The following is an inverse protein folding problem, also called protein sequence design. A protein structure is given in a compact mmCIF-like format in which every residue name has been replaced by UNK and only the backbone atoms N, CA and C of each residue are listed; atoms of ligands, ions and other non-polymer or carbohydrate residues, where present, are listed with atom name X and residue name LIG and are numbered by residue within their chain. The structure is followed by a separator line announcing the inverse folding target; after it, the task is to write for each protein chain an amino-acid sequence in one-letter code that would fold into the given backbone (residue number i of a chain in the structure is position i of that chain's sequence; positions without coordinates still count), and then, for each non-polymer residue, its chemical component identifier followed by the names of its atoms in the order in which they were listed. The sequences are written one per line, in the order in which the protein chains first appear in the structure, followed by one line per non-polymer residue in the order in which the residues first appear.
data_IF_179636193276
#
_entry.id   IF_179636193276
#
_cell.length_a   1.000
_cell.length_b   1.000
_cell.length_c   1.000
_cell.angle_alpha   90.00
_cell.angle_beta   90.00
_cell.angle_gamma   90.00
#
_symmetry.space_group_name_H-M   'P 1'
#
loop_
_entity.id
_entity.type
_entity.pdbx_description
1 polymer ?
#
# COMPACT_ATOMS: atom_id res chain seq x y z
N UNK A 1 -4.23 -16.56 5.97
CA UNK A 1 -3.18 -16.84 5.37
C UNK A 1 -2.01 -17.66 5.72
N UNK A 2 -1.56 -17.89 4.89
CA UNK A 2 -0.18 -18.15 5.14
C UNK A 2 1.62 -17.96 5.74
N UNK A 3 1.80 -16.52 5.09
CA UNK A 3 2.32 -15.97 5.93
C UNK A 3 1.94 -14.57 6.56
N UNK A 4 2.58 -13.96 7.49
CA UNK A 4 2.72 -12.73 8.00
C UNK A 4 3.62 -12.05 7.79
N UNK A 5 3.53 -10.90 6.80
CA UNK A 5 4.81 -10.04 6.84
C UNK A 5 4.91 -8.77 7.32
N UNK A 6 5.94 -8.91 8.67
CA UNK A 6 6.13 -7.38 9.19
C UNK A 6 6.53 -6.46 8.51
N UNK A 7 6.14 -5.36 8.76
CA UNK A 7 6.57 -4.39 8.08
C UNK A 7 6.60 -2.80 9.14
N UNK A 8 7.77 -2.50 9.42
CA UNK A 8 7.69 -1.11 10.61
C UNK A 8 7.29 0.18 9.53
N UNK A 9 6.28 0.63 9.75
CA UNK A 9 6.33 2.06 9.23
C UNK A 9 6.48 3.48 9.97
N UNK A 10 6.43 4.70 8.79
CA UNK A 10 7.02 5.70 9.77
C UNK A 10 5.76 6.28 10.93
N UNK A 11 6.74 6.73 11.76
CA UNK A 11 5.34 7.80 12.76
C UNK A 11 5.66 9.13 12.21
N UNK A 12 4.76 9.60 12.26
CA UNK A 12 4.34 11.39 12.42
C UNK A 12 5.33 12.07 13.15
N UNK A 13 6.26 12.73 12.33
CA UNK A 13 7.19 13.89 12.66
C UNK A 13 8.67 13.22 13.36
N UNK A 14 8.47 11.87 12.38
CA UNK A 14 10.34 11.22 12.62
C UNK A 14 10.78 11.68 11.56
N UNK A 15 10.49 12.21 10.58
CA UNK A 15 11.42 12.42 9.38
C UNK A 15 11.63 11.65 8.12
N UNK A 16 11.46 12.03 6.80
CA UNK A 16 11.62 11.10 5.60
C UNK A 16 10.42 9.84 5.82
N UNK A 17 9.17 10.45 5.75
CA UNK A 17 8.13 9.34 6.49
C UNK A 17 7.49 8.92 5.04
N UNK A 18 7.83 9.82 4.29
CA UNK A 18 7.29 9.58 2.69
C UNK A 18 7.81 8.32 2.07
N UNK A 19 9.03 8.64 1.94
CA UNK A 19 10.16 7.62 1.83
C UNK A 19 10.02 6.17 2.92
N UNK A 20 9.72 6.04 3.87
CA UNK A 20 9.66 5.27 4.86
C UNK A 20 8.42 4.06 4.40
N UNK A 21 7.23 4.95 4.08
CA UNK A 21 5.92 4.07 4.42
C UNK A 21 6.43 3.19 2.32
N UNK A 22 6.81 4.73 1.78
CA UNK A 22 7.21 3.96 0.26
C UNK A 22 8.10 2.52 0.01
N UNK A 23 9.51 2.55 1.11
CA UNK A 23 9.63 1.54 0.91
C UNK A 23 9.47 -0.03 2.02
N UNK A 24 8.64 0.13 2.86
CA UNK A 24 7.82 -0.65 3.83
C UNK A 24 7.19 -1.24 3.13
N UNK A 25 5.88 -0.46 2.16
CA UNK A 25 5.30 -1.14 0.88
C UNK A 25 6.33 -1.83 -0.03
N UNK A 26 6.96 -1.16 -0.61
CA UNK A 26 7.90 -2.14 -1.48
C UNK A 26 8.65 -3.18 -1.07
N UNK A 27 9.23 -3.12 -0.11
CA UNK A 27 9.90 -4.50 0.48
C UNK A 27 9.06 -5.25 0.83
N UNK A 28 7.58 -5.40 1.53
CA UNK A 28 6.51 -6.19 1.69
C UNK A 28 6.51 -6.65 0.02
N UNK A 29 6.01 -6.10 -0.60
CA UNK A 29 6.04 -6.46 -2.35
C UNK A 29 6.84 -7.84 -2.94
N UNK A 30 8.01 -7.24 -2.90
CA UNK A 30 9.22 -8.02 -2.83
C UNK A 30 9.50 -9.07 -2.01
N UNK A 31 8.96 -9.02 -1.03
CA UNK A 31 9.13 -10.16 -0.03
C UNK A 31 8.16 -11.37 -0.35
N UNK A 32 6.81 -10.83 -0.51
CA UNK A 32 6.05 -11.95 -1.10
C UNK A 32 5.81 -12.42 -2.51
N UNK A 33 6.54 -11.73 -3.34
CA UNK A 33 7.13 -12.54 -4.59
C UNK A 33 8.01 -13.46 -4.56
N UNK A 34 9.06 -12.75 -3.45
CA UNK A 34 9.91 -14.21 -3.63
C UNK A 34 9.68 -15.11 -2.40
N UNK A 35 9.12 -15.41 -1.99
CA UNK A 35 8.36 -16.07 -1.20
C UNK A 35 7.24 -17.60 -2.25
N UNK A 36 7.26 -16.69 -3.53
CA UNK A 36 6.09 -17.23 -4.42
C UNK A 36 4.57 -16.76 -4.39
N UNK A 37 4.38 -16.18 -3.21
CA UNK A 37 2.54 -15.53 -3.06
C UNK A 37 2.47 -15.22 -4.22
N UNK A 38 0.74 -15.46 -4.78
CA UNK A 38 0.38 -14.78 -5.55
C UNK A 38 -1.24 -13.76 -5.08
N UNK A 39 -0.54 -13.58 -3.84
CA UNK A 39 -1.81 -12.22 -3.14
C UNK A 39 -1.19 -11.68 -1.65
N UNK A 40 -1.07 -11.00 -1.29
CA UNK A 40 -0.38 -10.03 -0.45
C UNK A 40 -1.98 -8.97 -0.24
N UNK A 41 -2.36 -8.65 1.58
CA UNK A 41 -3.19 -7.86 1.28
C UNK A 41 -2.67 -6.56 2.85
N UNK A 42 -2.98 -5.19 2.37
CA UNK A 42 -2.54 -3.69 3.12
C UNK A 42 -3.24 -3.34 4.04
N UNK A 43 -3.23 -3.26 5.44
CA UNK A 43 -3.75 -1.96 5.65
C UNK A 43 -3.25 -0.92 5.76
N UNK A 44 -3.68 0.32 6.09
CA UNK A 44 -3.08 1.68 5.99
C UNK A 44 -1.88 1.86 6.82
N UNK A 45 -0.89 1.64 6.46
CA UNK A 45 0.72 1.65 6.81
C UNK A 45 0.58 2.99 7.78
N UNK A 46 0.91 2.85 8.74
CA UNK A 46 0.85 4.39 9.94
C UNK A 46 0.41 5.17 10.18
N UNK A 47 -1.22 4.99 9.20
CA UNK A 47 -2.46 5.95 9.28
C UNK A 47 -3.58 5.58 10.59
N UNK A 48 -2.97 5.04 11.60
CA UNK A 48 -3.56 4.60 12.64
C UNK A 48 -2.41 5.26 13.84
N UNK A 49 -2.41 4.75 15.24
CA UNK A 49 -1.23 5.20 15.98
C UNK A 49 -0.48 6.04 15.47
N UNK A 50 0.55 5.98 14.73
CA UNK A 50 1.54 6.85 14.41
C UNK A 50 0.77 7.60 13.21
N UNK A 51 0.10 8.13 13.35
CA UNK A 51 -0.94 9.44 13.11
C UNK A 51 -0.45 10.01 11.17
N UNK A 52 0.18 8.79 10.57
CA UNK A 52 0.29 9.29 9.20
C UNK A 52 -0.86 9.75 8.49
N UNK A 53 -0.45 11.02 7.95
CA UNK A 53 -2.17 11.31 7.09
C UNK A 53 -2.65 10.72 6.01
N UNK A 54 -3.78 10.04 6.29
CA UNK A 54 -4.65 9.14 5.54
C UNK A 54 -4.10 9.57 4.34
N UNK A 55 -4.66 10.63 3.40
CA UNK A 55 -4.75 11.02 1.92
C UNK A 55 -3.52 10.72 1.55
N UNK A 56 -2.06 11.34 2.33
CA UNK A 56 -0.82 10.60 1.93
C UNK A 56 -0.51 9.30 1.55
N UNK A 57 -0.96 8.81 2.76
CA UNK A 57 -1.04 7.00 3.04
C UNK A 57 -1.44 6.39 1.98
N UNK A 58 -2.49 6.75 1.17
CA UNK A 58 -3.24 6.57 0.20
C UNK A 58 -2.44 6.13 -1.20
N UNK A 59 -2.03 7.90 -1.16
CA UNK A 59 -1.18 8.37 -2.47
C UNK A 59 0.09 7.36 -2.14
N UNK A 60 0.72 7.03 -1.50
CA UNK A 60 2.17 6.95 -2.23
C UNK A 60 2.39 5.27 -1.74
N UNK A 61 0.82 4.69 -0.88
CA UNK A 61 0.99 3.04 -0.93
C UNK A 61 0.37 2.32 -2.31
N UNK A 62 -0.46 3.19 -3.22
CA UNK A 62 -0.87 3.17 -4.71
C UNK A 62 -0.12 2.80 -5.13
N UNK A 63 0.47 4.42 -5.01
CA UNK A 63 1.43 4.04 -6.77
C UNK A 63 2.59 3.26 -6.29
N UNK A 64 3.05 3.21 -5.51
CA UNK A 64 4.38 1.95 -4.88
C UNK A 64 3.72 0.70 -5.30
N UNK A 65 2.51 0.56 -4.94
CA UNK A 65 1.27 -1.10 -5.44
C UNK A 65 1.83 -0.89 -7.14
N UNK A 66 1.14 0.06 -7.51
CA UNK A 66 0.77 0.09 -8.93
C UNK A 66 1.88 0.00 -9.90
N UNK A 67 3.00 0.71 -9.47
CA UNK A 67 4.23 0.58 -10.11
C UNK A 67 4.91 -0.63 -10.25
N UNK A 68 4.71 -1.32 -8.77
CA UNK A 68 5.36 -2.72 -8.81
C UNK A 68 4.65 -3.60 -9.97
N UNK A 69 3.32 -3.60 -9.85
CA UNK A 69 2.34 -4.44 -10.30
C UNK A 69 2.61 -4.31 -11.86
N UNK A 70 3.34 -3.14 -12.62
CA UNK A 70 3.69 -3.37 -13.49
C UNK A 70 4.88 -3.72 -14.19
N UNK A 71 5.33 -4.15 -13.37
CA UNK A 71 6.85 -5.25 -13.48
C UNK A 71 6.70 -6.20 -13.15
N UNK A 72 7.53 -6.91 -14.03
CA UNK A 72 7.54 -8.28 -13.66
C UNK A 72 7.51 -9.10 -12.25
N UNK A 73 6.77 -9.24 -12.19
CA UNK A 73 5.87 -9.82 -10.73
C UNK A 73 4.87 -11.37 -10.73
N UNK A 74 5.00 -12.02 -9.52
CA UNK A 74 4.23 -13.37 -9.19
C UNK A 74 2.77 -12.60 -8.72
N UNK A 75 2.61 -11.90 -8.63
CA UNK A 75 1.12 -11.29 -7.30
C UNK A 75 0.39 -11.21 -8.47
N UNK A 76 -0.60 -11.46 -8.53
CA UNK A 76 -1.76 -11.50 -8.93
C UNK A 76 -2.93 -10.57 -8.08
N UNK A 77 -2.46 -10.24 -7.16
CA UNK A 77 -3.56 -9.78 -6.47
C UNK A 77 -3.15 -8.61 -5.27
N UNK A 78 -3.87 -7.71 -4.87
CA UNK A 78 -3.22 -7.21 -3.68
C UNK A 78 -4.06 -6.00 -3.38
N UNK A 79 -4.85 -6.44 -2.05
CA UNK A 79 -6.13 -5.84 -1.15
C UNK A 79 -5.14 -4.95 -0.36
N UNK A 80 -5.95 -4.03 -0.69
CA UNK A 80 -5.99 -2.97 0.78
C UNK A 80 -7.53 -2.81 1.74
N UNK A 81 -7.20 -3.83 2.81
CA UNK A 81 -8.01 -3.62 3.59
C UNK A 81 -8.42 -3.06 4.78
N UNK A 82 -9.21 -1.46 4.55
CA UNK A 82 -9.47 -0.77 5.37
C UNK A 82 -10.55 -0.75 6.06
N UNK A 83 -9.76 0.09 7.42
CA UNK A 83 -11.28 0.20 8.49
C UNK A 83 -11.90 1.27 8.40
N UNK A 84 -13.02 1.15 8.30
CA UNK A 84 -14.13 2.35 8.47
C UNK A 84 -14.37 2.80 6.80
N UNK A 85 -15.60 3.74 6.39
CA UNK A 85 -15.88 4.30 4.90
C UNK A 85 -15.03 5.30 4.44
N UNK A 86 -14.53 6.25 5.70
CA UNK A 86 -13.97 7.26 5.38
C UNK A 86 -12.46 6.98 4.63
N UNK A 87 -11.55 6.09 5.42
CA UNK A 87 -10.37 5.23 4.66
C UNK A 87 -10.39 4.74 3.65
N UNK A 88 -11.59 4.23 3.43
CA UNK A 88 -12.40 3.59 2.17
C UNK A 88 -12.35 4.83 1.03
N UNK A 89 -13.04 5.88 1.26
CA UNK A 89 -13.21 6.50 0.50
C UNK A 89 -12.14 7.34 -0.26
N UNK A 90 -11.26 7.45 0.76
CA UNK A 90 -9.69 7.97 0.27
C UNK A 90 -8.98 7.19 -0.47
N UNK A 91 -8.78 6.14 0.19
CA UNK A 91 -8.20 5.66 -0.77
C UNK A 91 -9.23 5.11 -2.65
N UNK A 92 -10.05 4.30 -1.92
CA UNK A 92 -11.07 4.83 -3.87
C UNK A 92 -10.71 5.96 -4.28
N UNK A 93 -10.54 7.06 -3.85
CA UNK A 93 -10.73 8.34 -5.10
C UNK A 93 -9.07 8.60 -5.42
N UNK A 94 -8.57 7.83 -4.35
CA UNK A 94 -7.05 7.70 -5.11
C UNK A 94 -6.65 6.74 -5.87
N UNK A 95 -7.34 5.92 -5.82
CA UNK A 95 -6.88 4.68 -6.73
C UNK A 95 -7.56 5.14 -8.50
N UNK A 96 -8.79 6.00 -8.29
CA UNK A 96 -9.57 6.16 -9.46
C UNK A 96 -8.56 7.02 -10.09
N UNK A 97 -8.35 8.26 -9.24
CA UNK A 97 -6.97 8.97 -9.89
C UNK A 97 -5.40 8.66 -10.32
N UNK A 98 -4.96 7.52 -10.07
CA UNK A 98 -3.74 6.87 -10.23
C UNK A 98 -3.92 5.60 -11.54
N UNK A 99 -5.11 5.14 -11.85
CA UNK A 99 -5.81 4.06 -12.88
C UNK A 99 -6.73 4.19 -12.70
N UNK A 100 -6.83 5.77 -13.80
CA UNK A 100 -8.44 5.77 -14.53
C UNK A 100 -8.96 4.77 -15.08
N UNK A 101 -10.00 4.39 -15.50
CA UNK A 101 -10.50 3.33 -15.92
C UNK A 101 -10.15 4.00 -17.68
N UNK A 102 -8.92 3.34 -18.03
CA UNK A 102 -9.45 3.38 -20.07
C UNK A 102 -10.81 3.28 -20.58
N UNK A 103 -11.47 4.63 -20.98
CA UNK A 103 -12.80 4.19 -21.15
C UNK A 103 -12.64 3.72 -21.95
N UNK A 104 -13.74 2.55 -21.94
CA UNK A 104 -14.66 1.61 -22.58
C UNK A 104 -14.97 2.15 -23.90
#
# INVERSE_FOLDING_TARGET
AKYVIHAVGPRKGEGNEDEKLKNATLNSLRLADREGLKSIAFPAISAGIFGFPIGRCAEIMLKTTIDYLRGDTGLNRVVFCLFGQDSFAVFQKELAKQLPEEAK
#
